data_IF_334158276287
#
_entry.id   IF_334158276287
#
_cell.length_a   1.000
_cell.length_b   1.000
_cell.length_c   1.000
_cell.angle_alpha   90.00
_cell.angle_beta   90.00
_cell.angle_gamma   90.00
#
_symmetry.space_group_name_H-M   'P 1'
#
loop_
_entity.id
_entity.type
_entity.pdbx_description
1 polymer ?
#
# COMPACT_ATOMS: atom_id res chain seq x y z
N UNK A 1 -18.64 -15.18 13.79
CA UNK A 1 -17.26 -15.28 12.80
C UNK A 1 -17.18 -13.90 12.85
N UNK A 2 -15.64 -13.36 12.33
CA UNK A 2 -15.21 -12.04 12.16
C UNK A 2 -15.91 -11.81 10.77
N UNK A 3 -16.26 -10.52 10.60
CA UNK A 3 -16.92 -10.21 9.29
C UNK A 3 -15.19 -10.15 8.42
N UNK A 4 -15.58 -9.95 6.93
CA UNK A 4 -14.49 -9.39 6.13
C UNK A 4 -14.53 -8.28 5.79
N UNK A 5 -13.42 -7.67 6.13
CA UNK A 5 -13.30 -6.04 5.36
C UNK A 5 -13.97 -5.41 3.86
N UNK A 6 -14.41 -4.54 4.42
CA UNK A 6 -14.69 -4.12 2.97
C UNK A 6 -13.65 -3.30 1.99
N UNK A 7 -13.62 -3.87 0.96
CA UNK A 7 -11.97 -3.50 0.07
C UNK A 7 -13.15 -3.61 -1.27
N UNK A 8 -12.50 -2.20 -1.89
CA UNK A 8 -13.21 -1.99 -3.52
C UNK A 8 -12.60 -2.57 -4.31
N UNK A 9 -11.81 -3.49 -4.57
CA UNK A 9 -11.14 -3.91 -5.17
C UNK A 9 -11.75 -5.58 -5.43
N UNK A 10 -12.63 -5.86 -6.39
CA UNK A 10 -13.35 -7.07 -6.71
C UNK A 10 -12.65 -8.16 -7.01
N UNK A 11 -11.55 -8.19 -6.93
CA UNK A 11 -10.49 -9.52 -7.57
C UNK A 11 -9.63 -9.46 -6.56
N UNK A 12 -9.64 -8.66 -5.58
CA UNK A 12 -8.57 -8.69 -4.40
C UNK A 12 -9.23 -10.05 -3.12
N UNK A 13 -8.37 -11.20 -3.14
CA UNK A 13 -9.14 -11.97 -2.08
C UNK A 13 -9.20 -11.62 -0.74
N UNK A 14 -9.59 -10.94 -0.04
CA UNK A 14 -10.28 -10.37 1.04
C UNK A 14 -9.95 -11.73 2.05
N UNK A 15 -8.86 -11.12 3.25
CA UNK A 15 -8.90 -11.65 4.42
C UNK A 15 -9.00 -11.49 6.08
N UNK A 16 -9.46 -11.72 6.98
CA UNK A 16 -9.62 -11.10 8.55
C UNK A 16 -9.02 -10.30 8.75
N UNK A 17 -7.51 -10.41 8.18
CA UNK A 17 -6.45 -9.58 9.06
C UNK A 17 -6.52 -8.47 7.48
N UNK A 18 -6.74 -8.07 6.46
CA UNK A 18 -6.85 -6.82 5.53
C UNK A 18 -7.39 -5.46 6.21
N UNK A 19 -7.06 -4.68 5.82
CA UNK A 19 -7.49 -3.64 6.51
C UNK A 19 -8.62 -2.70 5.61
N UNK A 20 -9.76 -2.60 5.68
CA UNK A 20 -10.66 -2.17 5.20
C UNK A 20 -10.39 -0.85 4.41
N UNK A 21 -10.93 -0.12 3.22
CA UNK A 21 -11.05 0.96 2.65
C UNK A 21 -11.28 1.96 3.56
N UNK A 22 -11.88 2.28 3.83
CA UNK A 22 -12.63 2.69 5.64
C UNK A 22 -11.21 3.46 6.01
N UNK A 23 -10.46 2.44 6.65
CA UNK A 23 -9.14 2.39 7.61
C UNK A 23 -8.21 3.13 6.80
N UNK A 24 -7.80 2.46 5.47
CA UNK A 24 -7.24 3.52 4.60
C UNK A 24 -7.34 4.51 4.55
N UNK A 25 -8.61 5.35 4.33
CA UNK A 25 -8.46 6.29 4.27
C UNK A 25 -8.31 7.81 5.33
N UNK A 26 -8.44 6.89 6.53
CA UNK A 26 -8.26 7.72 7.87
C UNK A 26 -6.48 7.57 8.18
N UNK A 27 -5.91 6.34 7.77
CA UNK A 27 -4.63 6.47 7.47
C UNK A 27 -3.71 7.56 6.80
N UNK A 28 -4.35 7.33 5.45
CA UNK A 28 -3.66 8.22 4.07
C UNK A 28 -3.89 9.68 4.87
N UNK A 29 -4.21 10.01 5.20
CA UNK A 29 -4.04 11.61 5.79
C UNK A 29 -3.09 11.83 6.70
N UNK A 30 -2.53 10.64 7.42
CA UNK A 30 -1.56 11.01 8.23
C UNK A 30 -0.33 10.38 8.09
N UNK A 31 -0.33 10.25 6.69
CA UNK A 31 0.71 9.46 5.76
C UNK A 31 1.59 10.68 5.32
N UNK A 32 2.59 11.12 5.70
CA UNK A 32 3.55 12.47 5.07
C UNK A 32 3.55 11.90 3.25
N UNK A 33 3.62 13.25 3.08
CA UNK A 33 4.46 13.04 1.44
C UNK A 33 5.30 11.99 1.10
N UNK A 34 5.15 10.97 0.23
CA UNK A 34 7.23 10.55 0.31
C UNK A 34 8.11 11.76 -0.28
N UNK A 35 8.91 11.56 1.14
CA UNK A 35 10.10 12.80 0.60
C UNK A 35 10.91 12.15 -0.38
N UNK A 36 10.56 12.82 -1.32
CA UNK A 36 10.92 12.57 -2.82
C UNK A 36 12.21 11.46 -3.09
N UNK A 37 12.32 10.50 -4.27
CA UNK A 37 13.39 9.74 -4.03
C UNK A 37 14.88 10.64 -3.39
N UNK A 38 15.67 10.30 -2.84
CA UNK A 38 16.98 10.57 -2.95
C UNK A 38 17.55 10.22 -4.31
N UNK A 39 18.83 10.48 -4.82
CA UNK A 39 18.74 10.84 -6.43
C UNK A 39 18.45 8.98 -6.47
N UNK A 40 17.67 9.06 -8.08
CA UNK A 40 18.01 7.70 -8.38
C UNK A 40 19.17 6.74 -8.68
N UNK A 41 19.26 5.77 -7.65
CA UNK A 41 20.77 4.98 -7.97
C UNK A 41 20.96 4.86 -9.60
N UNK A 42 21.27 4.95 -10.28
CA UNK A 42 21.42 4.53 -11.78
C UNK A 42 22.60 3.00 -11.32
N UNK A 43 21.87 1.96 -11.58
CA UNK A 43 23.15 0.79 -11.67
C UNK A 43 23.12 0.32 -13.22
N UNK A 44 24.43 0.60 -13.28
CA UNK A 44 24.93 0.06 -14.47
C UNK A 44 25.01 -1.97 -14.67
N UNK A 45 23.80 -2.42 -15.09
CA UNK A 45 23.86 -3.80 -14.99
C UNK A 45 25.16 -4.15 -16.11
N UNK A 46 25.77 -3.72 -16.70
CA UNK A 46 27.10 -4.21 -17.38
C UNK A 46 28.12 -4.02 -16.49
N UNK A 47 28.27 -4.03 -14.96
CA UNK A 47 29.09 -4.11 -14.37
C UNK A 47 28.67 -5.06 -13.28
N UNK A 48 27.48 -5.95 -13.47
CA UNK A 48 27.29 -7.54 -12.69
C UNK A 48 27.92 -8.39 -13.10
#
# INVERSE_FOLDING_TARGET
MSRLPDIANPHRQAYPSDMSDRAWVVLRRLIPEPKGFGHPRMVNLREI
#
